data_IF_161931070273
#
_entry.id   IF_161931070273
#
_cell.length_a   1.000
_cell.length_b   1.000
_cell.length_c   1.000
_cell.angle_alpha   90.00
_cell.angle_beta   90.00
_cell.angle_gamma   90.00
#
_symmetry.space_group_name_H-M   'P 1'
#
loop_
_entity.id
_entity.type
_entity.pdbx_description
1 polymer ?
#
# COMPACT_ATOMS: atom_id res chain seq x y z
N UNK A 1 10.90 13.34 -13.67
CA UNK A 1 9.80 12.86 -12.79
C UNK A 1 9.91 12.29 -12.39
N UNK A 2 9.09 11.86 -11.26
CA UNK A 2 9.44 10.33 -10.46
C UNK A 2 8.30 9.48 -11.40
N UNK A 3 8.87 7.85 -11.05
CA UNK A 3 7.85 7.01 -11.32
C UNK A 3 7.10 6.56 -10.01
N UNK A 4 6.30 6.27 -10.07
CA UNK A 4 5.21 5.17 -9.19
C UNK A 4 4.82 3.86 -9.47
N UNK A 5 5.41 2.87 -8.88
CA UNK A 5 5.63 1.63 -8.74
C UNK A 5 4.37 1.21 -7.84
N UNK A 6 3.33 0.04 -7.99
CA UNK A 6 2.46 -0.22 -6.79
C UNK A 6 3.20 -1.19 -6.16
N UNK A 7 3.18 -1.03 -4.62
CA UNK A 7 3.73 -1.60 -3.77
C UNK A 7 3.03 -2.81 -2.70
N UNK A 8 1.77 -2.41 -2.85
CA UNK A 8 0.41 -3.24 -2.26
C UNK A 8 -0.67 -3.11 -2.86
N UNK A 9 -1.66 -3.13 -2.14
CA UNK A 9 -3.13 -3.40 -2.64
C UNK A 9 -3.90 -4.22 -1.93
N UNK A 10 -5.38 -4.18 -1.27
CA UNK A 10 -6.20 -4.70 -1.20
C UNK A 10 -7.79 -4.05 -1.17
N UNK A 11 -8.65 -5.40 -0.75
CA UNK A 11 -10.15 -4.79 -1.29
C UNK A 11 -10.27 -3.91 0.27
N UNK A 12 -10.01 -3.95 0.63
CA UNK A 12 -10.16 -3.66 2.06
C UNK A 12 -9.35 -2.25 2.43
N UNK A 13 -10.38 -0.56 1.97
CA UNK A 13 -9.60 0.84 2.49
C UNK A 13 -8.78 0.87 3.78
N UNK A 14 -9.22 0.04 5.01
CA UNK A 14 -8.84 0.31 5.99
C UNK A 14 -7.35 -0.37 6.20
N UNK A 15 -7.03 -1.50 5.31
CA UNK A 15 -5.85 -2.20 5.18
C UNK A 15 -4.64 -0.95 4.44
N UNK A 16 -5.02 -0.73 3.34
CA UNK A 16 -4.68 -0.23 2.41
C UNK A 16 -3.82 1.49 3.19
N UNK A 17 -4.96 1.72 3.60
CA UNK A 17 -4.32 3.46 4.48
C UNK A 17 -3.23 3.11 5.77
N UNK A 18 -3.85 1.68 6.29
CA UNK A 18 -2.62 2.03 7.46
C UNK A 18 -1.55 1.42 6.72
N UNK A 19 -1.18 0.73 5.46
CA UNK A 19 -0.13 0.30 5.17
C UNK A 19 0.70 1.74 4.74
N UNK A 20 -0.18 2.93 3.58
CA UNK A 20 0.52 4.01 3.21
C UNK A 20 1.17 4.60 4.60
N UNK A 21 -0.38 4.49 5.83
CA UNK A 21 0.34 5.39 6.84
C UNK A 21 2.00 4.98 7.63
N UNK A 22 2.16 3.70 7.51
CA UNK A 22 3.18 2.83 7.99
C UNK A 22 4.42 3.33 7.12
N UNK A 23 4.27 3.44 5.63
CA UNK A 23 5.57 4.08 5.05
C UNK A 23 5.45 5.34 5.22
N UNK A 24 4.61 6.13 5.23
CA UNK A 24 4.58 7.88 5.51
C UNK A 24 5.86 7.78 7.20
N UNK A 25 5.52 6.99 7.91
CA UNK A 25 6.12 7.23 9.61
C UNK A 25 7.72 6.63 8.78
N UNK A 26 7.65 6.13 8.00
CA UNK A 26 9.22 5.43 7.92
C UNK A 26 9.73 6.39 6.60
N UNK A 27 9.37 7.66 6.35
CA UNK A 27 9.93 8.67 5.49
C UNK A 27 9.61 7.84 4.02
N UNK A 28 8.92 7.14 3.82
CA UNK A 28 8.68 6.54 2.31
C UNK A 28 7.81 7.35 1.84
N UNK A 29 7.63 7.90 0.76
CA UNK A 29 6.24 8.96 0.53
C UNK A 29 5.40 7.60 -0.39
N UNK A 30 4.26 7.86 0.22
CA UNK A 30 3.30 6.97 -0.45
C UNK A 30 1.84 7.50 -0.26
N UNK A 31 1.20 6.92 -1.44
CA UNK A 31 0.17 7.40 -1.83
C UNK A 31 -0.81 6.23 -2.18
N UNK A 32 -2.47 6.12 -1.89
CA UNK A 32 -3.58 5.16 -2.57
C UNK A 32 -4.23 5.92 -3.94
N UNK A 33 -4.67 4.31 -4.20
CA UNK A 33 -5.54 4.68 -5.68
C UNK A 33 -6.35 3.75 -5.29
N UNK A 34 -7.40 4.66 -5.13
CA UNK A 34 -8.92 3.90 -4.85
C UNK A 34 -9.63 3.62 -6.11
N UNK A 35 -9.66 2.12 -6.74
CA UNK A 35 -9.83 1.80 -7.83
C UNK A 35 -11.79 1.45 -7.59
N UNK A 36 -11.79 1.53 -6.14
CA UNK A 36 -13.09 1.08 -6.24
C UNK A 36 -14.80 1.58 -6.57
N UNK A 37 -14.84 0.97 -7.51
CA UNK A 37 -15.95 1.85 -8.38
C UNK A 37 -17.44 1.07 -7.67
N UNK A 38 -18.61 2.39 -7.10
CA UNK A 38 -19.86 2.46 -6.40
C UNK A 38 -20.56 1.55 -6.95
N UNK A 39 -20.32 1.02 -8.37
CA UNK A 39 -21.37 -0.11 -9.03
C UNK A 39 -20.39 -1.38 -8.52
N UNK A 40 -19.22 -1.49 -8.70
CA UNK A 40 -18.40 -2.56 -8.32
C UNK A 40 -17.61 -2.92 -7.12
N UNK A 41 -18.12 -2.27 -5.90
CA UNK A 41 -17.25 -1.83 -5.18
C UNK A 41 -16.78 -2.92 -4.51
N UNK A 42 -17.14 -4.02 -4.78
CA UNK A 42 -16.73 -5.65 -4.33
C UNK A 42 -15.70 -5.98 -4.86
N UNK A 43 -15.14 -5.76 -6.50
CA UNK A 43 -14.29 -5.84 -7.54
C UNK A 43 -13.07 -5.23 -7.54
N UNK A 44 -13.25 -3.91 -6.34
CA UNK A 44 -11.84 -2.95 -7.01
C UNK A 44 -10.99 -3.01 -5.78
N UNK A 45 -9.71 -2.80 -6.02
CA UNK A 45 -8.66 -2.50 -4.70
C UNK A 45 -8.49 -1.33 -4.41
N UNK A 46 -7.96 -1.21 -3.67
CA UNK A 46 -7.30 0.15 -3.07
C UNK A 46 -5.95 -0.16 -3.11
N UNK A 47 -5.05 0.45 -3.88
CA UNK A 47 -3.67 0.42 -4.41
C UNK A 47 -3.23 1.32 -3.51
N UNK A 48 -1.76 0.84 -3.35
CA UNK A 48 -0.63 1.55 -2.60
C UNK A 48 0.49 1.81 -3.28
N UNK A 49 0.83 3.18 -3.69
CA UNK A 49 1.97 3.43 -4.50
C UNK A 49 3.23 3.93 -4.00
N UNK A 50 4.65 3.40 -4.58
CA UNK A 50 5.41 4.47 -3.64
C UNK A 50 6.53 4.44 -5.15
N UNK A 51 7.49 5.78 -4.80
CA UNK A 51 8.57 6.17 -5.69
C UNK A 51 9.45 5.02 -5.86
N UNK A 52 9.45 4.57 -7.46
CA UNK A 52 10.42 3.49 -8.00
C UNK A 52 11.60 3.30 -6.74
N UNK A 53 12.54 4.27 -6.86
CA UNK A 53 13.78 4.00 -6.65
C UNK A 53 13.31 4.05 -5.02
N UNK A 54 11.89 4.00 -4.05
CA UNK A 54 12.14 3.56 -2.74
C UNK A 54 11.11 2.23 -3.07
N UNK A 55 10.66 1.35 -3.99
CA UNK A 55 10.72 0.38 -3.77
C UNK A 55 10.39 -0.30 -2.46
N UNK A 56 12.09 -1.53 -3.25
CA UNK A 56 12.26 -2.14 -2.22
C UNK A 56 12.45 -2.08 -1.12
N UNK A 57 13.06 -0.55 -0.49
CA UNK A 57 12.83 -0.62 0.86
C UNK A 57 10.97 -0.54 1.30
N UNK A 58 10.43 -0.26 0.55
CA UNK A 58 8.60 -0.34 1.14
C UNK A 58 8.34 -1.80 1.12
N UNK A 59 8.70 -2.37 -0.04
CA UNK A 59 8.51 -3.87 -0.12
C UNK A 59 8.94 -4.90 1.23
N UNK A 60 10.17 -4.75 1.72
CA UNK A 60 10.87 -5.49 2.92
C UNK A 60 10.05 -4.76 4.22
N UNK A 61 9.84 -3.31 4.46
CA UNK A 61 8.72 -2.93 6.00
C UNK A 61 7.37 -3.55 5.34
N UNK A 62 7.13 -4.06 4.12
CA UNK A 62 5.74 -4.17 4.21
C UNK A 62 5.46 -5.93 4.35
N UNK A 63 6.57 -6.47 4.46
CA UNK A 63 7.04 -7.52 4.70
C UNK A 63 7.14 -8.12 5.90
N UNK A 64 7.86 -6.60 6.60
CA UNK A 64 7.48 -7.22 8.34
C UNK A 64 6.34 -7.27 9.00
N UNK A 65 5.53 -5.97 8.17
CA UNK A 65 4.10 -5.88 8.77
C UNK A 65 3.03 -7.03 8.68
N UNK A 66 3.39 -8.14 7.86
CA UNK A 66 3.22 -9.58 7.33
C UNK A 66 3.04 -10.22 8.18
N UNK A 67 4.57 -10.59 8.08
CA UNK A 67 4.63 -11.62 9.23
C UNK A 67 3.88 -11.15 11.03
N UNK A 68 4.78 -10.24 11.52
CA UNK A 68 4.05 -9.72 12.37
C UNK A 68 2.68 -9.56 12.78
N UNK A 69 1.52 -9.69 11.61
CA UNK A 69 0.22 -10.13 11.62
C UNK A 69 -0.11 -11.03 11.28
N UNK A 70 0.72 -11.97 10.70
CA UNK A 70 0.14 -13.57 10.77
C UNK A 70 0.77 -14.07 12.14
N UNK A 71 1.44 -13.72 13.14
CA UNK A 71 1.80 -14.46 14.16
C UNK A 71 1.23 -14.32 14.90
N UNK A 72 -0.25 -13.84 14.85
CA UNK A 72 -0.92 -14.22 15.95
C UNK A 72 -1.27 -15.48 16.74
#
# INVERSE_FOLDING_TARGET
MQDWKKVFSSTQLAVSSMVMGILNENEIPAKTLNKQDSSYVFLGEVEVYVPLDMFEKAQALILTIQINTVQS
#
